data_IF_340395586929
#
_entry.id   IF_340395586929
#
_cell.length_a   1.000
_cell.length_b   1.000
_cell.length_c   1.000
_cell.angle_alpha   90.00
_cell.angle_beta   90.00
_cell.angle_gamma   90.00
#
_symmetry.space_group_name_H-M   'P 1'
#
loop_
_entity.id
_entity.type
_entity.pdbx_description
1 polymer ?
#
# COMPACT_ATOMS: atom_id res chain seq x y z
N UNK A 1 14.24 -16.90 -1.17
CA UNK A 1 13.88 -15.65 -1.38
C UNK A 1 14.30 -15.31 -3.02
N UNK A 2 15.66 -14.82 -3.12
CA UNK A 2 15.99 -13.86 -4.40
C UNK A 2 15.55 -14.54 -5.93
N UNK A 3 15.99 -16.35 -5.91
CA UNK A 3 15.56 -16.92 -7.25
C UNK A 3 14.11 -16.67 -7.29
N UNK A 4 13.33 -17.14 -6.34
CA UNK A 4 11.54 -16.95 -6.34
C UNK A 4 10.71 -15.67 -6.20
N UNK A 5 11.67 -14.47 -5.78
CA UNK A 5 11.56 -13.81 -6.15
C UNK A 5 11.53 -12.90 -7.68
N UNK A 6 12.60 -13.22 -7.95
CA UNK A 6 13.08 -12.90 -9.37
C UNK A 6 11.97 -13.78 -10.05
N UNK A 7 11.76 -15.04 -10.19
CA UNK A 7 10.92 -15.80 -10.68
C UNK A 7 9.31 -15.24 -10.51
N UNK A 8 9.06 -14.89 -9.46
CA UNK A 8 7.24 -13.83 -9.47
C UNK A 8 7.18 -13.29 -10.22
N UNK A 9 8.51 -12.40 -10.00
CA UNK A 9 8.14 -11.07 -11.03
C UNK A 9 8.38 -11.09 -12.54
N UNK A 10 9.25 -12.44 -13.23
CA UNK A 10 9.12 -12.68 -14.63
C UNK A 10 8.10 -13.34 -14.57
N UNK A 11 7.34 -14.14 -13.78
CA UNK A 11 6.00 -14.42 -14.26
C UNK A 11 4.78 -13.37 -14.56
N UNK A 12 4.75 -12.38 -13.56
CA UNK A 12 3.97 -11.22 -13.62
C UNK A 12 4.24 -10.93 -14.96
N UNK A 13 5.32 -10.13 -15.11
CA UNK A 13 5.41 -9.55 -16.74
C UNK A 13 5.75 -10.31 -17.59
N UNK A 14 6.13 -11.68 -17.82
CA UNK A 14 5.67 -11.86 -19.16
C UNK A 14 4.30 -12.25 -19.15
N UNK A 15 3.05 -12.17 -17.99
CA UNK A 15 1.91 -12.71 -18.15
C UNK A 15 1.37 -11.23 -18.65
N UNK A 16 1.83 -10.06 -19.01
CA UNK A 16 0.89 -8.89 -18.70
C UNK A 16 2.51 -7.99 -19.36
N UNK A 17 2.86 -8.05 -20.46
CA UNK A 17 4.21 -7.06 -21.10
C UNK A 17 3.63 -6.05 -21.26
N UNK A 18 2.43 -5.38 -21.38
CA UNK A 18 1.62 -4.40 -21.97
C UNK A 18 1.08 -3.62 -20.81
N UNK A 19 1.35 -3.94 -19.56
CA UNK A 19 0.87 -3.25 -18.41
C UNK A 19 -0.70 -3.05 -18.18
N UNK A 20 -1.66 -3.96 -18.77
CA UNK A 20 -3.06 -4.12 -18.76
C UNK A 20 -3.71 -4.25 -17.82
N UNK A 21 -2.39 -5.03 -16.73
CA UNK A 21 -3.31 -5.02 -15.28
C UNK A 21 -2.98 -5.48 -14.32
N UNK A 22 -2.40 -7.21 -14.64
CA UNK A 22 -1.17 -7.49 -13.70
C UNK A 22 -0.78 -7.23 -13.32
N UNK A 23 0.10 -6.72 -13.96
CA UNK A 23 1.21 -5.77 -13.21
C UNK A 23 1.27 -5.24 -12.64
N UNK A 24 0.37 -4.14 -12.13
CA UNK A 24 -0.11 -3.53 -11.39
C UNK A 24 -0.09 -3.69 -9.97
N UNK A 25 -0.55 -5.10 -10.21
CA UNK A 25 -0.28 -5.99 -8.64
C UNK A 25 0.81 -6.02 -7.58
N UNK A 26 2.11 -5.63 -8.57
CA UNK A 26 3.53 -5.48 -7.90
C UNK A 26 3.24 -4.36 -7.08
N UNK A 27 2.79 -3.26 -7.27
CA UNK A 27 2.97 -1.95 -6.86
C UNK A 27 1.39 -2.10 -5.27
N UNK A 28 1.43 -3.58 -5.08
CA UNK A 28 0.88 -3.33 -3.79
C UNK A 28 1.63 -2.45 -2.32
N UNK A 29 1.00 -1.69 -1.95
CA UNK A 29 1.34 -0.69 -0.71
C UNK A 29 1.98 0.62 -1.47
N UNK A 30 2.33 0.48 -2.70
CA UNK A 30 3.10 1.65 -3.34
C UNK A 30 2.42 2.87 -3.26
N UNK A 31 1.38 2.79 -3.52
CA UNK A 31 0.25 4.39 -3.95
C UNK A 31 0.27 4.94 -2.48
N UNK A 32 0.66 4.17 -1.18
CA UNK A 32 0.51 5.03 0.21
C UNK A 32 2.14 5.41 0.23
N UNK A 33 2.92 4.39 -0.19
CA UNK A 33 4.66 4.19 0.31
C UNK A 33 5.27 5.73 -0.86
N UNK A 34 4.46 5.47 -1.49
CA UNK A 34 5.16 6.88 -2.53
C UNK A 34 4.91 8.03 -1.72
N UNK A 35 3.92 8.34 -1.84
CA UNK A 35 2.81 9.64 -0.87
C UNK A 35 3.68 9.53 0.52
N UNK A 36 3.66 8.75 1.54
CA UNK A 36 5.18 8.90 2.21
C UNK A 36 6.03 9.28 2.26
N UNK A 37 6.90 8.64 1.34
CA UNK A 37 7.96 9.19 0.91
C UNK A 37 8.15 10.48 0.50
N UNK A 38 7.44 10.85 -0.46
CA UNK A 38 7.18 12.36 -1.02
C UNK A 38 6.78 13.47 -0.12
N UNK A 39 6.08 12.88 1.16
CA UNK A 39 6.28 13.94 2.22
C UNK A 39 7.13 13.76 2.78
N UNK A 40 8.03 13.13 3.25
CA UNK A 40 8.78 12.98 4.61
C UNK A 40 10.23 13.51 3.62
N UNK A 41 9.98 13.53 2.65
CA UNK A 41 11.26 14.25 1.25
C UNK A 41 12.40 13.02 1.46
N UNK A 42 11.64 11.67 1.60
CA UNK A 42 12.74 10.63 1.07
C UNK A 42 14.14 10.35 2.21
N UNK A 43 13.89 11.04 3.10
CA UNK A 43 14.51 11.01 4.50
C UNK A 43 14.22 10.68 5.93
N UNK A 44 12.69 10.05 6.15
CA UNK A 44 13.15 9.48 7.18
C UNK A 44 12.30 7.93 7.13
N UNK A 45 11.72 7.77 6.05
CA UNK A 45 12.06 6.30 5.44
C UNK A 45 12.93 5.78 3.98
N UNK A 46 13.58 4.30 4.31
CA UNK A 46 13.83 3.77 3.00
C UNK A 46 12.74 3.41 2.40
N UNK A 47 12.56 3.43 1.24
CA UNK A 47 11.91 2.76 0.59
C UNK A 47 10.76 1.57 0.82
N UNK A 48 11.61 0.90 0.75
CA UNK A 48 10.84 -0.73 2.22
C UNK A 48 10.31 -0.09 3.24
N UNK A 49 10.73 0.67 4.08
CA UNK A 49 10.04 1.14 5.20
C UNK A 49 8.83 1.85 4.97
N UNK A 50 8.79 2.88 3.42
CA UNK A 50 7.62 3.41 3.27
C UNK A 50 6.52 2.23 2.79
N UNK A 51 6.83 1.18 1.76
CA UNK A 51 6.17 0.50 1.12
C UNK A 51 5.56 -0.83 2.24
N UNK A 52 6.39 -1.05 3.56
CA UNK A 52 5.76 -1.71 4.24
C UNK A 52 4.75 -0.95 5.18
N UNK A 53 4.77 -0.14 5.27
CA UNK A 53 3.50 0.86 6.17
C UNK A 53 2.33 0.94 4.84
N UNK A 54 3.03 1.34 3.62
CA UNK A 54 2.16 1.43 2.93
C UNK A 54 0.95 -0.09 2.66
N UNK A 55 1.76 -1.29 2.47
CA UNK A 55 0.99 -2.39 2.45
C UNK A 55 -0.02 -2.66 3.91
N UNK A 56 0.50 -2.42 4.72
CA UNK A 56 -0.50 -2.27 6.09
C UNK A 56 -1.97 -1.05 5.78
N UNK A 57 -1.61 -0.17 5.31
CA UNK A 57 -2.88 0.77 4.64
C UNK A 57 -3.14 0.67 3.75
N UNK A 58 -3.28 -0.33 2.72
CA UNK A 58 -3.81 -1.00 1.53
C UNK A 58 -4.16 -2.37 2.26
N UNK A 59 -4.08 -3.13 2.98
CA UNK A 59 -4.96 -4.45 3.46
C UNK A 59 -5.82 -3.66 4.64
N UNK A 60 -5.84 -2.68 5.73
CA UNK A 60 -6.91 -1.66 6.47
C UNK A 60 -8.22 -1.47 5.24
N UNK A 61 -7.50 -0.28 3.97
CA UNK A 61 -8.56 -0.14 3.33
C UNK A 61 -9.49 -1.35 2.61
N UNK A 62 -8.46 -2.52 2.14
CA UNK A 62 -9.32 -3.59 1.77
C UNK A 62 -10.39 -4.34 2.78
N UNK A 63 -9.58 -4.04 4.32
CA UNK A 63 -10.71 -4.53 5.47
C UNK A 63 -12.33 -4.00 5.68
N UNK A 64 -11.61 -2.66 5.69
CA UNK A 64 -13.00 -1.50 5.65
C UNK A 64 -13.63 -1.76 4.72
N UNK A 65 -13.56 -1.97 3.23
CA UNK A 65 -14.25 -2.16 2.31
C UNK A 65 -15.17 -3.28 2.09
N UNK A 66 -14.64 -4.67 3.22
CA UNK A 66 -15.51 -5.97 3.39
C UNK A 66 -14.68 -7.08 2.54
N UNK A 67 -13.32 -6.37 1.64
CA UNK A 67 -12.87 -7.57 1.20
C UNK A 67 -11.59 -8.44 1.80
N UNK A 68 -11.28 -8.46 3.08
CA UNK A 68 -10.69 -9.28 3.90
C UNK A 68 -10.88 -8.98 4.70
N UNK A 69 -10.45 -10.33 5.58
CA UNK A 69 -10.71 -10.58 7.44
C UNK A 69 -9.60 -9.24 7.88
N UNK A 70 -9.83 -9.02 9.53
CA UNK A 70 -8.68 -8.30 9.97
C UNK A 70 -7.58 -9.65 10.59
N UNK A 71 -8.10 -10.66 9.98
CA UNK A 71 -7.21 -11.96 10.54
C UNK A 71 -5.37 -11.73 9.60
N UNK A 72 -6.01 -11.01 8.16
CA UNK A 72 -4.63 -10.86 7.37
C UNK A 72 -3.93 -9.78 7.93
N UNK A 73 -4.69 -8.87 8.25
CA UNK A 73 -3.91 -7.62 8.99
C UNK A 73 -3.13 -7.88 9.73
N UNK A 74 -2.81 -8.64 11.04
CA UNK A 74 -2.85 -9.33 11.91
C UNK A 74 -1.29 -10.05 10.96
N UNK A 75 -1.98 -10.98 10.41
CA UNK A 75 -0.52 -11.56 9.96
C UNK A 75 0.08 -10.96 9.28
N UNK A 76 0.19 -9.50 8.10
CA UNK A 76 0.79 -8.88 7.63
C UNK A 76 1.41 -8.27 8.44
N UNK A 77 1.08 -7.35 9.73
CA UNK A 77 1.96 -6.91 10.72
C UNK A 77 2.98 -8.00 11.23
N UNK A 78 2.39 -9.52 12.04
CA UNK A 78 3.40 -9.96 12.47
C UNK A 78 4.88 -10.30 11.05
N UNK A 79 4.56 -10.45 10.11
CA UNK A 79 5.04 -10.55 8.83
C UNK A 79 5.95 -9.64 9.16
N UNK A 80 6.04 -8.18 8.65
CA UNK A 80 6.39 -7.40 8.72
C UNK A 80 7.48 -6.90 9.67
N UNK A 81 7.18 -6.72 11.12
CA UNK A 81 7.84 -6.90 12.50
C UNK A 81 8.75 -8.03 12.44
N UNK A 82 8.71 -9.28 12.08
CA UNK A 82 9.96 -10.32 11.48
C UNK A 82 10.64 -10.12 10.76
N UNK A 83 10.73 -9.09 10.50
CA UNK A 83 11.93 -8.78 9.52
C UNK A 83 12.38 -6.88 10.03
N UNK A 84 11.63 -6.96 11.01
CA UNK A 84 12.14 -5.32 11.82
C UNK A 84 11.69 -4.28 10.77
N UNK A 85 10.81 -4.65 9.76
CA UNK A 85 9.91 -3.45 9.21
C UNK A 85 9.00 -2.51 10.05
N UNK A 86 8.69 -1.32 9.92
CA UNK A 86 7.92 -0.82 10.40
C UNK A 86 6.60 -1.15 9.65
N UNK A 87 5.40 -0.52 10.83
CA UNK A 87 3.78 -0.79 10.58
C UNK A 87 3.27 0.23 10.61
N UNK A 88 3.61 1.42 11.11
CA UNK A 88 2.83 2.61 10.97
C UNK A 88 3.77 3.33 10.99
N UNK A 89 3.25 4.52 11.27
CA UNK A 89 4.13 6.29 10.70
C UNK A 89 5.05 6.45 12.65
N UNK A 90 6.32 6.39 12.39
CA UNK A 90 7.30 6.87 13.43
C UNK A 90 6.55 8.72 14.66
N UNK A 91 6.24 9.13 13.20
CA UNK A 91 5.47 10.68 13.84
C UNK A 91 4.09 10.93 13.08
N UNK A 92 3.44 12.01 13.10
CA UNK A 92 2.41 12.57 11.91
C UNK A 92 3.01 13.15 11.36
N UNK A 93 2.87 12.54 9.54
CA UNK A 93 3.17 13.41 8.48
C UNK A 93 2.15 14.04 7.79
N UNK A 94 2.12 15.62 8.22
CA UNK A 94 1.14 16.38 7.67
C UNK A 94 1.49 16.59 5.62
N UNK A 95 0.50 16.70 5.42
CA UNK A 95 0.56 16.24 3.68
C UNK A 95 0.05 15.18 2.80
N UNK A 96 -0.25 14.52 3.71
CA UNK A 96 -0.34 13.04 3.22
C UNK A 96 -1.54 12.99 2.10
N UNK A 97 -2.53 13.78 2.75
CA UNK A 97 -3.45 14.08 1.63
C UNK A 97 -3.51 14.61 0.59
N UNK A 98 -2.68 15.66 0.66
CA UNK A 98 -2.12 16.53 -0.91
C UNK A 98 -1.19 15.59 -1.68
N UNK A 99 -0.34 15.10 -1.11
CA UNK A 99 0.79 14.01 -1.58
C UNK A 99 -0.50 13.14 -2.60
N UNK A 100 -1.76 11.88 -1.78
CA UNK A 100 -2.61 11.19 -2.47
C UNK A 100 -3.50 12.26 -3.89
N UNK A 101 -3.90 13.38 -3.10
CA UNK A 101 -4.32 13.96 -4.44
C UNK A 101 -4.08 14.50 -5.52
N UNK A 102 -2.39 14.93 -5.31
CA UNK A 102 -1.76 14.80 -6.34
C UNK A 102 -1.49 13.49 -7.47
N UNK A 103 -0.81 12.39 -6.56
CA UNK A 103 -1.01 11.58 -7.57
C UNK A 103 -2.21 11.27 -8.31
N UNK A 104 -3.35 11.54 -7.66
CA UNK A 104 -4.88 11.02 -8.28
C UNK A 104 -5.00 12.06 -9.71
N UNK A 105 -4.20 13.34 -10.05
CA UNK A 105 -4.00 13.80 -11.08
C UNK A 105 -3.48 13.64 -11.67
N UNK A 106 -2.22 12.92 -11.59
CA UNK A 106 -1.24 11.73 -12.46
C UNK A 106 -2.02 10.95 -13.58
N UNK A 107 -2.91 9.95 -12.73
CA UNK A 107 -3.47 8.73 -13.27
C UNK A 107 -4.65 9.13 -14.15
N UNK A 108 -4.83 10.46 -14.78
CA UNK A 108 -6.24 10.83 -15.19
C UNK A 108 -7.55 10.74 -14.22
N UNK A 109 -7.15 11.51 -12.91
CA UNK A 109 -8.39 11.80 -12.20
C UNK A 109 -9.27 10.35 -11.20
N UNK A 110 -8.58 9.81 -11.21
CA UNK A 110 -9.29 8.73 -10.14
C UNK A 110 -7.54 7.45 -9.64
N UNK A 111 -7.71 7.84 -8.73
CA UNK A 111 -6.42 7.29 -7.93
C UNK A 111 -7.13 5.58 -7.96
N UNK A 112 -6.09 4.47 -8.14
CA UNK A 112 -6.08 3.19 -8.35
C UNK A 112 -5.66 2.63 -7.55
N UNK A 113 -6.18 2.27 -6.17
CA UNK A 113 -5.97 1.46 -5.07
C UNK A 113 -5.40 -0.42 -5.67
N UNK A 114 -4.30 -0.51 -5.24
CA UNK A 114 -4.19 -1.94 -5.11
C UNK A 114 -4.72 -2.62 -4.06
N UNK A 115 -5.95 -3.20 -3.88
CA UNK A 115 -6.30 -4.10 -2.71
C UNK A 115 -5.91 -5.19 -2.62
N UNK A 116 -6.19 -6.06 -0.77
CA UNK A 116 -6.80 -7.32 -1.08
C UNK A 116 -7.52 -7.74 -0.45
N UNK A 117 -7.91 -8.86 -1.51
CA UNK A 117 -9.16 -9.63 -1.52
C UNK A 117 -8.82 -10.87 -0.44
N UNK A 118 -7.46 -11.44 -0.24
CA UNK A 118 -7.24 -12.59 0.69
C UNK A 118 -5.67 -13.00 0.22
N UNK A 119 -5.38 -13.77 1.27
CA UNK A 119 -3.88 -14.22 1.08
C UNK A 119 -3.69 -14.56 -0.79
N UNK A 120 -2.47 -14.15 -1.45
CA UNK A 120 -2.51 -13.88 -2.77
C UNK A 120 -3.05 -13.78 -3.75
N UNK A 121 -4.22 -12.72 -3.52
CA UNK A 121 -5.14 -12.57 -4.26
C UNK A 121 -5.39 -11.16 -3.67
N UNK A 122 -4.97 -9.79 -5.26
CA UNK A 122 -5.15 -8.54 -4.89
C UNK A 122 -6.49 -8.19 -6.41
N UNK A 123 -6.67 -7.08 -6.12
CA UNK A 123 -7.36 -6.52 -7.22
C UNK A 123 -7.52 -4.54 -7.43
N UNK A 124 -7.70 -4.38 -8.44
CA UNK A 124 -6.92 -3.21 -8.53
C UNK A 124 -8.78 -2.40 -8.24
N UNK A 125 -8.90 -1.04 -7.48
CA UNK A 125 -10.08 -0.74 -7.43
C UNK A 125 -9.78 0.76 -7.51
N UNK A 126 -10.46 1.53 -8.28
CA UNK A 126 -10.46 3.13 -8.78
C UNK A 126 -11.98 3.48 -7.87
N UNK A 127 -12.76 2.92 -7.60
CA UNK A 127 -13.69 3.32 -6.51
C UNK A 127 -14.23 3.17 -5.40
N UNK A 128 -13.27 3.68 -4.99
CA UNK A 128 -13.07 3.70 -3.47
C UNK A 128 -12.92 5.32 -3.01
N UNK A 129 -14.13 4.91 -1.79
CA UNK A 129 -14.93 6.04 -1.71
C UNK A 129 -13.98 7.09 -0.74
N UNK A 130 -13.96 8.35 -0.92
CA UNK A 130 -13.24 9.44 -0.08
C UNK A 130 -12.83 9.28 1.16
N UNK A 131 -14.44 9.37 1.76
CA UNK A 131 -14.45 8.99 3.17
C UNK A 131 -13.62 8.10 3.58
N UNK A 132 -13.40 7.09 3.09
CA UNK A 132 -12.73 5.43 3.83
C UNK A 132 -11.45 5.99 3.88
N UNK A 133 -11.19 6.45 2.92
CA UNK A 133 -9.42 7.57 2.83
C UNK A 133 -9.18 8.05 3.43
N UNK A 134 -10.10 9.48 3.79
CA UNK A 134 -10.15 10.04 5.19
C UNK A 134 -9.63 9.17 6.43
N UNK A 135 -10.69 8.46 6.81
CA UNK A 135 -10.79 7.55 8.04
C UNK A 135 -9.39 6.98 7.90
N UNK A 136 -8.75 6.47 7.20
CA UNK A 136 -7.47 5.91 6.87
C UNK A 136 -6.35 6.40 6.93
N UNK A 137 -6.52 7.36 6.73
CA UNK A 137 -5.69 8.63 6.98
C UNK A 137 -5.25 8.76 8.19
N UNK A 138 -6.55 8.85 9.11
CA UNK A 138 -6.71 9.58 10.59
C UNK A 138 -6.18 8.32 11.28
N UNK A 139 -6.54 6.78 10.90
CA UNK A 139 -6.44 6.02 11.44
C UNK A 139 -4.45 5.40 11.10
N UNK A 140 -4.11 5.87 10.36
CA UNK A 140 -2.36 6.08 9.77
C UNK A 140 -1.69 6.49 10.94
N UNK A 141 -2.44 7.90 11.27
CA UNK A 141 -1.24 8.48 12.06
C UNK A 141 -1.94 8.43 13.51
N UNK A 142 -2.93 8.07 13.77
CA UNK A 142 -3.15 7.79 15.50
C UNK A 142 -2.97 6.02 15.37
N UNK A 143 -2.41 5.50 14.37
CA UNK A 143 -1.97 4.21 15.12
C UNK A 143 -0.53 3.96 15.99
N UNK A 144 -0.67 3.93 17.10
CA UNK A 144 0.52 3.65 17.59
C UNK A 144 2.10 2.93 17.10
N UNK A 145 2.92 3.86 16.86
CA UNK A 145 4.03 2.94 16.35
C UNK A 145 4.58 1.81 17.46
N UNK A 146 4.71 0.71 16.76
CA UNK A 146 4.97 -0.39 17.50
C UNK A 146 6.57 -0.28 17.99
#
# INVERSE_FOLDING_TARGET
VIRDCCQIKADVVASDEQEGGLRAILNFGHTFGHAIEAVTGFTTYTHGEAVAIGMMWATELSRRLGMCEASLLDRLRSLLQTFGLPTALREAVPGLREALVMDKKAVGGRLRFILVEGLGKVSIRGDVPPELVEELLTWGVTSPPC
#
